data_IF_099125766843
#
_entry.id   IF_099125766843
#
_cell.length_a   1.000
_cell.length_b   1.000
_cell.length_c   1.000
_cell.angle_alpha   90.00
_cell.angle_beta   90.00
_cell.angle_gamma   90.00
#
_symmetry.space_group_name_H-M   'P 1'
#
loop_
_entity.id
_entity.type
_entity.pdbx_description
1 polymer ?
#
# COMPACT_ATOMS: atom_id res chain seq x y z
N UNK A 1 -7.23 -4.89 -23.68
CA UNK A 1 -7.57 -4.26 -21.45
C UNK A 1 -6.31 -3.93 -21.55
N UNK A 2 -5.63 -2.91 -21.24
CA UNK A 2 -4.61 -2.56 -20.24
C UNK A 2 -4.35 -3.20 -18.84
N UNK A 3 -3.21 -3.71 -18.92
CA UNK A 3 -2.59 -4.54 -17.42
C UNK A 3 -2.51 -3.30 -16.89
N UNK A 4 -3.74 -3.07 -15.53
CA UNK A 4 -3.21 -2.05 -14.61
C UNK A 4 -2.09 -2.77 -13.59
N UNK A 5 -1.44 -2.24 -14.18
CA UNK A 5 -0.31 -2.79 -12.40
C UNK A 5 -0.11 -1.23 -11.44
N UNK A 6 -0.57 -1.86 -10.47
CA UNK A 6 0.04 -1.15 -9.26
C UNK A 6 0.90 -1.92 -8.11
N UNK A 7 1.83 -0.81 -7.89
CA UNK A 7 3.21 -0.92 -7.37
C UNK A 7 3.24 -0.45 -6.35
N UNK A 8 3.08 -0.98 -5.05
CA UNK A 8 2.92 -0.39 -3.53
C UNK A 8 4.43 -0.54 -2.67
N UNK A 9 4.84 0.15 -2.01
CA UNK A 9 5.92 0.72 -1.18
C UNK A 9 5.64 0.91 -0.47
N UNK A 10 6.29 0.66 1.22
CA UNK A 10 6.38 1.22 2.09
C UNK A 10 7.99 2.20 2.55
N UNK A 11 7.90 3.65 2.28
CA UNK A 11 8.79 4.40 2.16
C UNK A 11 8.96 5.08 3.96
N UNK A 12 10.41 5.34 3.99
CA UNK A 12 10.72 5.83 5.38
C UNK A 12 11.60 6.85 5.43
N UNK A 13 11.57 8.22 6.13
CA UNK A 13 12.57 8.84 6.06
C UNK A 13 12.65 8.94 7.63
N UNK A 14 13.72 9.90 8.15
CA UNK A 14 13.61 10.54 9.34
C UNK A 14 12.51 10.92 9.56
N UNK A 15 11.78 11.70 9.36
CA UNK A 15 10.38 12.10 9.76
C UNK A 15 9.50 11.73 9.57
N UNK A 16 8.72 11.35 8.52
CA UNK A 16 7.84 10.53 7.81
C UNK A 16 8.13 9.15 7.23
N UNK A 17 6.65 8.14 7.52
CA UNK A 17 6.64 7.16 6.72
C UNK A 17 5.38 7.05 6.15
N UNK A 18 5.57 7.16 5.03
CA UNK A 18 4.25 6.67 3.93
C UNK A 18 4.24 5.28 3.30
N UNK A 19 3.07 4.92 2.68
CA UNK A 19 2.66 3.91 1.97
C UNK A 19 2.35 4.76 0.28
N UNK A 20 3.04 4.46 -0.51
CA UNK A 20 3.36 5.01 -1.62
C UNK A 20 2.83 4.00 -3.00
N UNK A 21 1.91 4.06 -3.57
CA UNK A 21 1.19 3.32 -4.83
C UNK A 21 1.31 4.17 -5.86
N UNK A 22 2.35 3.45 -6.57
CA UNK A 22 2.40 3.49 -8.20
C UNK A 22 1.44 2.58 -9.31
N UNK A 23 0.76 3.58 -10.31
CA UNK A 23 0.32 2.69 -10.92
C UNK A 23 1.12 3.09 -12.19
N UNK A 24 1.26 2.15 -13.23
CA UNK A 24 1.77 1.79 -14.58
C UNK A 24 3.31 2.39 -14.92
N UNK A 25 3.50 2.74 -13.60
CA UNK A 25 5.02 3.41 -13.50
C UNK A 25 5.48 5.08 -13.85
N UNK A 26 4.23 5.59 -13.76
CA UNK A 26 4.37 6.93 -14.25
C UNK A 26 3.74 7.96 -13.25
N UNK A 27 2.44 7.36 -12.48
CA UNK A 27 1.53 8.16 -11.79
C UNK A 27 2.01 7.32 -10.04
N UNK A 28 2.14 8.35 -9.33
CA UNK A 28 2.27 7.59 -7.60
C UNK A 28 0.89 8.66 -6.81
N UNK A 29 0.74 7.97 -5.57
CA UNK A 29 0.17 8.83 -4.41
C UNK A 29 0.49 7.81 -3.80
N UNK A 30 0.47 9.25 -2.19
CA UNK A 30 1.42 8.90 -1.43
C UNK A 30 -0.28 8.54 -0.20
N UNK A 31 0.18 8.00 0.73
CA UNK A 31 -0.50 7.61 2.16
C UNK A 31 0.70 8.00 3.04
N UNK A 32 0.37 9.11 4.12
CA UNK A 32 0.96 9.60 5.04
C UNK A 32 0.69 7.96 6.01
N UNK A 33 1.51 7.68 7.06
CA UNK A 33 1.20 7.13 7.99
C UNK A 33 1.86 7.29 9.02
N UNK A 34 1.18 8.16 10.22
CA UNK A 34 1.48 8.25 11.09
C UNK A 34 1.52 6.95 12.40
N UNK A 35 2.64 7.06 13.13
CA UNK A 35 3.18 6.03 14.16
C UNK A 35 3.36 4.29 13.17
N UNK A 36 4.29 4.26 12.67
CA UNK A 36 4.27 3.19 11.37
C UNK A 36 4.36 1.88 12.34
N UNK A 37 4.78 1.78 13.21
CA UNK A 37 5.09 0.50 14.19
C UNK A 37 3.87 -0.39 14.68
N UNK A 38 2.81 0.61 14.58
CA UNK A 38 1.01 0.05 14.91
C UNK A 38 0.37 0.64 13.87
N UNK A 39 0.55 1.04 13.06
CA UNK A 39 -0.39 1.00 11.50
C UNK A 39 -0.01 0.54 10.46
N UNK A 40 1.20 0.18 10.25
CA UNK A 40 1.40 -1.03 9.21
C UNK A 40 1.25 -2.50 9.75
N UNK A 41 1.23 -2.86 10.26
CA UNK A 41 0.37 -4.46 11.02
C UNK A 41 -1.07 -4.51 10.23
N UNK A 42 -1.63 -3.32 10.85
CA UNK A 42 -3.27 -2.95 10.85
C UNK A 42 -3.38 -3.47 9.26
N UNK A 43 -2.78 -2.04 8.60
CA UNK A 43 -2.86 -2.08 7.15
C UNK A 43 -3.10 -3.21 6.07
N UNK A 44 -1.89 -4.22 6.57
CA UNK A 44 -1.12 -5.48 5.95
C UNK A 44 -2.64 -6.17 6.26
N UNK A 45 -3.16 -6.30 7.96
CA UNK A 45 -4.44 -7.37 8.27
C UNK A 45 -5.59 -7.08 7.16
N UNK A 46 -5.94 -5.70 7.07
CA UNK A 46 -7.07 -4.76 6.83
C UNK A 46 -6.72 -5.42 5.13
N UNK A 47 -5.89 -5.87 4.37
CA UNK A 47 -5.62 -5.81 2.67
C UNK A 47 -5.62 -7.34 2.87
N UNK A 48 -5.16 -8.08 3.54
CA UNK A 48 -5.41 -9.51 3.56
C UNK A 48 -6.33 -9.89 3.77
N UNK A 49 -7.68 -9.38 4.90
CA UNK A 49 -9.00 -9.86 4.70
C UNK A 49 -9.83 -9.66 3.65
N UNK A 50 -9.75 -8.45 3.25
CA UNK A 50 -10.28 -8.05 1.62
C UNK A 50 -9.93 -9.08 0.44
N UNK A 51 -8.46 -9.26 0.36
CA UNK A 51 -8.50 -10.12 -0.56
C UNK A 51 -9.55 -11.78 0.10
N UNK A 52 -8.84 -11.98 0.81
CA UNK A 52 -9.69 -13.50 1.49
C UNK A 52 -10.84 -13.23 1.19
N UNK A 53 -11.77 -12.70 1.49
CA UNK A 53 -13.36 -12.13 1.24
C UNK A 53 -13.67 -11.55 -0.66
N UNK A 54 -12.87 -11.35 -1.15
CA UNK A 54 -12.89 -10.88 -2.37
C UNK A 54 -12.17 -12.43 -3.48
N UNK A 55 -11.61 -13.17 -2.96
CA UNK A 55 -10.90 -14.58 -3.62
C UNK A 55 -10.19 -13.62 -4.44
N UNK A 56 -9.59 -12.82 -4.42
CA UNK A 56 -8.39 -12.03 -4.95
C UNK A 56 -6.89 -12.16 -4.55
N UNK A 57 -5.80 -12.00 -5.43
CA UNK A 57 -4.54 -12.57 -4.85
C UNK A 57 -4.10 -11.41 -5.37
N UNK A 58 -2.94 -10.97 -4.75
CA UNK A 58 -2.41 -9.73 -5.18
C UNK A 58 -0.71 -10.17 -5.43
#
# INVERSE_FOLDING_TARGET
>A
MSNKEYQVEIESNDYITFLKVTHNGYQWTTIRIDNPEYEIPKIIEVLQNHLNDTGQSI
#
